data_IF_599603528505
#
_entry.id   IF_599603528505
#
_cell.length_a   1.000
_cell.length_b   1.000
_cell.length_c   1.000
_cell.angle_alpha   90.00
_cell.angle_beta   90.00
_cell.angle_gamma   90.00
#
_symmetry.space_group_name_H-M   'P 1'
#
loop_
_entity.id
_entity.type
_entity.pdbx_description
1 polymer ?
#
# COMPACT_ATOMS: atom_id res chain seq x y z
N UNK A 1 51.04 43.62 37.39
CA UNK A 1 51.33 42.66 36.24
C UNK A 1 50.08 42.32 35.62
N UNK A 2 49.19 43.44 35.14
CA UNK A 2 47.59 42.89 34.23
C UNK A 2 47.92 42.64 32.76
N UNK A 3 48.76 41.71 32.83
CA UNK A 3 48.62 40.79 30.97
C UNK A 3 47.60 41.04 30.25
N UNK A 4 47.46 41.36 29.31
CA UNK A 4 46.38 41.93 28.77
C UNK A 4 46.04 40.67 27.78
N UNK A 5 45.26 39.94 28.09
CA UNK A 5 44.25 38.28 27.42
C UNK A 5 43.22 39.13 26.67
N UNK A 6 43.09 39.98 26.44
CA UNK A 6 41.63 40.53 25.87
C UNK A 6 42.21 40.45 24.38
N UNK A 7 43.97 41.00 23.68
CA UNK A 7 43.42 40.02 22.42
C UNK A 7 43.07 39.23 21.67
N UNK A 8 43.56 38.02 22.44
CA UNK A 8 43.54 36.47 22.02
C UNK A 8 42.07 35.98 22.28
N UNK A 9 41.63 36.65 23.01
CA UNK A 9 39.70 35.70 23.22
C UNK A 9 38.92 36.52 22.16
N UNK A 10 39.41 37.90 21.86
CA UNK A 10 38.54 38.36 20.60
C UNK A 10 39.25 37.95 19.08
N UNK A 11 40.50 37.33 18.88
CA UNK A 11 40.96 36.86 17.84
C UNK A 11 40.38 35.85 17.60
N UNK A 12 40.21 34.54 18.53
CA UNK A 12 39.90 33.17 18.72
C UNK A 12 38.22 33.45 18.43
N UNK A 13 37.74 34.52 18.93
CA UNK A 13 36.32 34.71 18.44
C UNK A 13 35.83 34.59 17.27
N UNK A 14 36.71 35.75 16.55
CA UNK A 14 36.73 35.63 14.84
C UNK A 14 36.95 34.70 13.77
N UNK A 15 37.93 34.08 14.47
CA UNK A 15 38.20 32.73 13.67
C UNK A 15 37.53 31.74 13.87
N UNK A 16 36.42 31.55 15.15
CA UNK A 16 35.54 30.87 15.05
C UNK A 16 34.25 30.82 14.11
N UNK A 17 34.17 32.46 14.10
CA UNK A 17 32.61 32.89 13.30
C UNK A 17 33.06 32.70 12.36
N UNK A 18 34.84 32.98 11.57
CA UNK A 18 34.87 32.37 10.05
C UNK A 18 34.15 31.24 10.12
N UNK A 19 35.06 30.39 10.54
CA UNK A 19 35.34 29.18 10.44
C UNK A 19 33.75 28.55 10.22
N UNK A 20 32.53 28.72 11.41
CA UNK A 20 31.22 28.27 11.12
C UNK A 20 30.77 29.00 9.98
N UNK A 21 31.14 30.28 9.83
CA UNK A 21 30.44 30.48 8.56
C UNK A 21 30.73 29.56 7.17
N UNK A 22 32.05 29.62 6.74
CA UNK A 22 32.41 28.76 6.08
C UNK A 22 31.99 27.43 6.16
N UNK A 23 31.70 26.84 7.05
CA UNK A 23 30.78 25.38 7.42
C UNK A 23 29.52 25.42 6.49
N UNK A 24 28.52 26.17 7.43
CA UNK A 24 27.38 26.90 6.74
C UNK A 24 27.20 27.07 5.32
N UNK A 25 28.12 27.68 4.75
CA UNK A 25 28.35 28.20 3.73
C UNK A 25 28.49 26.63 2.52
N UNK A 26 29.28 25.78 2.70
CA UNK A 26 29.41 24.71 2.51
C UNK A 26 28.53 23.86 2.48
N UNK A 27 27.62 23.57 3.89
CA UNK A 27 26.50 23.01 3.77
C UNK A 27 25.42 22.99 2.97
N UNK A 28 25.02 25.15 2.86
CA UNK A 28 24.21 25.58 1.75
C UNK A 28 24.07 25.69 0.17
N UNK A 29 25.24 25.17 0.33
CA UNK A 29 25.74 24.58 -1.46
C UNK A 29 25.73 23.29 -1.52
N UNK A 30 24.98 21.84 -1.02
CA UNK A 30 24.34 20.75 -1.27
C UNK A 30 23.26 21.10 -1.91
N UNK A 31 23.06 21.58 -2.88
CA UNK A 31 21.39 21.41 -3.43
C UNK A 31 20.70 19.97 -3.41
N UNK A 32 20.40 20.17 -2.08
CA UNK A 32 18.85 19.04 -1.54
C UNK A 32 18.09 19.08 -2.84
N UNK A 33 18.60 18.59 -4.08
CA UNK A 33 18.10 17.64 -5.37
C UNK A 33 16.60 16.95 -4.80
N UNK A 34 15.65 17.17 -4.13
CA UNK A 34 14.18 16.62 -3.81
C UNK A 34 13.67 16.68 -5.88
N UNK A 35 14.60 16.20 -6.24
CA UNK A 35 14.12 15.84 -7.62
C UNK A 35 13.92 14.62 -7.66
N UNK A 36 12.35 14.46 -8.07
CA UNK A 36 11.72 12.99 -7.56
C UNK A 36 11.96 12.69 -9.54
N UNK A 37 13.20 11.96 -9.37
CA UNK A 37 13.69 11.59 -10.84
C UNK A 37 12.77 9.66 -11.49
N UNK A 38 11.96 9.66 -10.39
CA UNK A 38 11.01 8.85 -10.69
C UNK A 38 10.21 8.67 -11.97
N UNK A 39 10.36 7.92 -13.21
CA UNK A 39 9.20 7.81 -14.36
C UNK A 39 9.83 9.59 -15.05
N UNK A 40 10.91 10.28 -14.94
CA UNK A 40 11.72 10.99 -15.48
C UNK A 40 12.22 10.34 -16.75
N UNK A 41 12.35 11.15 -17.55
CA UNK A 41 13.43 10.87 -18.88
C UNK A 41 15.11 10.39 -18.17
N UNK A 42 15.45 9.52 -19.06
CA UNK A 42 16.92 9.32 -18.69
C UNK A 42 16.95 8.33 -20.03
N UNK A 43 19.12 8.49 -19.71
CA UNK A 43 19.72 7.70 -20.97
C UNK A 43 20.55 7.08 -19.92
N UNK A 44 21.53 7.40 -19.28
CA UNK A 44 22.29 6.22 -17.97
C UNK A 44 21.16 6.71 -16.67
N UNK A 45 21.97 5.47 -15.73
CA UNK A 45 21.11 5.28 -14.85
C UNK A 45 21.56 6.13 -13.69
N UNK A 46 23.36 6.95 -13.90
CA UNK A 46 23.56 8.20 -13.01
C UNK A 46 22.30 9.54 -13.34
N UNK A 47 21.88 9.70 -13.74
CA UNK A 47 20.79 10.60 -14.63
C UNK A 47 19.15 10.10 -12.88
N UNK A 48 19.44 8.99 -12.68
CA UNK A 48 18.33 8.72 -11.72
C UNK A 48 18.96 8.51 -10.55
N UNK A 49 18.62 9.94 -9.87
CA UNK A 49 19.41 10.07 -8.32
C UNK A 49 18.34 9.41 -7.30
N UNK A 50 17.11 9.13 -7.39
CA UNK A 50 16.46 8.47 -6.00
C UNK A 50 17.04 7.29 -5.93
N UNK A 51 17.09 7.32 -4.20
CA UNK A 51 17.32 5.79 -3.93
C UNK A 51 17.15 4.79 -4.14
N UNK A 52 17.19 3.48 -4.80
CA UNK A 52 16.49 2.18 -5.77
C UNK A 52 16.24 2.49 -6.59
N UNK A 53 16.69 3.50 -7.69
CA UNK A 53 16.17 3.67 -9.00
C UNK A 53 17.37 3.80 -9.96
N UNK A 54 17.04 3.14 -11.14
CA UNK A 54 17.99 3.12 -11.88
C UNK A 54 16.89 3.23 -13.94
N UNK A 55 17.89 3.52 -14.85
CA UNK A 55 17.51 4.16 -15.91
C UNK A 55 17.05 2.78 -16.76
N UNK A 56 15.91 2.53 -17.04
CA UNK A 56 15.46 1.56 -17.55
C UNK A 56 15.60 1.79 -18.96
N UNK A 57 16.42 0.99 -20.38
CA UNK A 57 17.16 1.26 -21.14
C UNK A 57 15.77 1.00 -22.11
N UNK A 58 14.61 0.11 -22.29
CA UNK A 58 13.25 0.22 -22.80
C UNK A 58 12.43 0.99 -22.75
N UNK A 59 12.51 1.71 -21.89
CA UNK A 59 11.79 2.52 -21.69
C UNK A 59 12.07 3.90 -21.56
N UNK A 60 13.59 4.14 -21.10
CA UNK A 60 14.02 5.31 -21.49
C UNK A 60 13.75 6.14 -19.98
N UNK A 61 13.27 5.82 -18.81
CA UNK A 61 13.06 6.03 -17.71
C UNK A 61 13.34 5.88 -16.33
N UNK A 62 13.68 6.41 -15.58
CA UNK A 62 14.12 6.26 -14.43
C UNK A 62 13.14 5.06 -13.43
N UNK A 63 13.23 3.98 -13.46
CA UNK A 63 12.38 2.89 -12.17
C UNK A 63 13.02 2.49 -10.78
N UNK A 64 12.33 1.95 -10.11
CA UNK A 64 12.68 1.18 -9.50
C UNK A 64 12.88 -0.39 -9.74
N UNK A 65 14.58 -0.62 -8.74
CA UNK A 65 15.36 -1.79 -8.78
C UNK A 65 13.85 -3.02 -8.48
N UNK A 66 14.37 -4.06 -8.80
CA UNK A 66 13.20 -4.85 -8.86
C UNK A 66 13.11 -5.52 -7.17
N UNK A 67 13.82 -5.55 -6.64
CA UNK A 67 13.80 -5.32 -5.54
C UNK A 67 13.11 -4.41 -4.47
N UNK A 68 12.44 -3.24 -4.96
CA UNK A 68 12.13 -1.87 -4.43
C UNK A 68 10.69 -1.71 -4.94
N UNK A 69 9.52 -0.99 -4.33
CA UNK A 69 8.17 -0.91 -5.02
C UNK A 69 8.35 0.93 -5.20
N UNK A 70 7.17 1.47 -5.83
CA UNK A 70 7.11 2.56 -5.90
C UNK A 70 6.01 2.90 -4.53
N UNK A 71 6.31 4.08 -3.83
CA UNK A 71 5.42 4.23 -2.88
C UNK A 71 5.42 6.00 -2.70
N UNK A 72 4.67 6.65 -2.72
CA UNK A 72 5.19 7.93 -2.63
C UNK A 72 5.74 9.21 -3.49
N UNK A 73 5.91 8.35 -4.57
CA UNK A 73 6.71 8.66 -5.74
C UNK A 73 7.98 8.12 -5.48
N UNK A 74 8.52 7.63 -4.20
CA UNK A 74 10.02 6.73 -4.10
C UNK A 74 9.59 5.76 -4.10
N UNK A 75 11.22 4.85 -4.72
CA UNK A 75 11.68 3.84 -4.54
C UNK A 75 11.72 3.10 -2.91
N UNK A 76 11.06 2.36 -2.79
CA UNK A 76 11.58 1.87 -1.34
C UNK A 76 11.98 0.34 -1.22
N UNK A 77 12.89 0.20 -0.68
CA UNK A 77 13.46 -1.44 -0.44
C UNK A 77 12.03 -2.63 0.14
N UNK A 78 12.20 -3.69 -0.44
CA UNK A 78 11.05 -4.65 -0.29
C UNK A 78 11.68 -5.47 0.90
N UNK A 79 13.20 -5.49 1.12
CA UNK A 79 13.60 -5.74 2.34
C UNK A 79 14.34 -5.85 3.37
N UNK A 80 14.76 -4.35 3.65
CA UNK A 80 15.28 -3.56 4.68
C UNK A 80 14.21 -3.48 6.23
N UNK A 81 14.12 -3.86 7.32
CA UNK A 81 13.42 -3.58 7.94
C UNK A 81 11.80 -3.42 8.35
N UNK A 82 11.39 -2.91 6.67
CA UNK A 82 9.95 -2.90 6.67
C UNK A 82 8.87 -3.59 6.08
N UNK A 83 9.31 -4.91 6.84
CA UNK A 83 7.77 -6.21 6.74
C UNK A 83 6.53 -5.19 8.15
N UNK A 84 6.86 -4.53 8.14
CA UNK A 84 6.27 -4.09 9.11
C UNK A 84 5.44 -2.64 8.73
N UNK A 85 6.01 -1.99 8.01
CA UNK A 85 5.27 -1.06 7.37
C UNK A 85 4.30 -1.13 5.88
N UNK A 86 5.05 -2.43 5.36
CA UNK A 86 4.71 -3.04 3.90
C UNK A 86 3.70 -3.81 4.17
N UNK A 87 3.26 -4.60 5.36
CA UNK A 87 2.40 -5.88 5.29
C UNK A 87 1.12 -5.18 6.48
N UNK A 88 0.28 -4.55 6.15
CA UNK A 88 -0.66 -4.21 6.79
C UNK A 88 -1.70 -4.83 6.66
N UNK A 89 -1.87 -6.00 7.20
CA UNK A 89 -3.04 -6.93 7.16
C UNK A 89 -4.61 -6.73 7.67
N UNK A 90 -5.05 -7.58 7.11
CA UNK A 90 -6.73 -7.25 6.96
C UNK A 90 -7.18 -7.04 8.32
N UNK A 91 -8.37 -5.68 8.29
CA UNK A 91 -8.20 -5.23 9.99
C UNK A 91 -7.41 -4.07 10.75
N UNK A 92 -6.05 -3.55 10.09
CA UNK A 92 -5.07 -2.90 10.39
C UNK A 92 -5.43 -1.11 9.81
N UNK A 93 -4.87 -0.03 10.02
CA UNK A 93 -4.96 0.87 9.48
C UNK A 93 -3.57 1.11 8.91
N UNK A 94 -3.03 2.20 8.00
CA UNK A 94 -2.74 2.62 7.81
C UNK A 94 -1.71 2.53 6.29
N UNK A 95 -2.78 2.09 5.38
CA UNK A 95 -2.54 1.74 4.13
C UNK A 95 -2.83 2.56 2.97
N UNK A 96 -2.14 3.22 2.59
CA UNK A 96 -2.07 4.01 0.80
C UNK A 96 -2.70 3.64 -0.19
N UNK A 97 -2.27 1.97 -0.40
CA UNK A 97 -2.18 1.57 -1.51
C UNK A 97 -2.84 0.03 -1.40
N UNK A 98 -3.83 -0.70 -1.78
CA UNK A 98 -4.28 -1.87 -1.60
C UNK A 98 -2.97 -3.17 -1.81
N UNK A 99 -1.94 -2.59 -2.48
CA UNK A 99 -0.83 -3.68 -2.94
C UNK A 99 -0.39 -3.44 -1.21
N UNK A 100 -0.42 -2.75 -0.67
CA UNK A 100 0.23 -2.97 0.92
C UNK A 100 -0.78 -4.30 1.50
N UNK A 101 -1.82 -4.25 1.21
CA UNK A 101 -3.31 -5.66 1.83
C UNK A 101 -2.48 -6.32 1.45
N UNK A 102 -2.82 -6.86 -0.35
CA UNK A 102 -2.69 -7.96 -0.61
C UNK A 102 -1.29 -8.56 -0.32
N UNK A 103 -0.35 -8.26 -0.13
CA UNK A 103 0.98 -8.90 0.33
C UNK A 103 0.12 -10.05 1.77
N UNK A 104 -0.59 -8.79 2.58
CA UNK A 104 -0.86 -9.71 3.68
C UNK A 104 -1.94 -10.68 3.83
N UNK A 105 -2.80 -10.54 2.67
CA UNK A 105 -4.16 -11.14 2.19
C UNK A 105 -3.97 -11.05 0.80
N UNK A 106 -4.24 -12.27 0.17
CA UNK A 106 -4.48 -12.01 -1.63
C UNK A 106 -5.83 -11.57 -1.72
N UNK A 107 -6.05 -10.38 -2.23
CA UNK A 107 -7.56 -9.82 -2.80
C UNK A 107 -8.19 -8.66 -2.04
N UNK A 108 -7.15 -8.38 -0.76
CA UNK A 108 -7.37 -7.69 0.40
C UNK A 108 -7.24 -6.03 -0.30
N UNK A 109 -7.78 -5.27 -0.06
CA UNK A 109 -8.31 -3.93 -0.92
C UNK A 109 -8.42 -2.50 0.10
N UNK A 110 -7.18 -1.93 -0.19
CA UNK A 110 -7.31 -0.28 0.99
C UNK A 110 -8.02 0.01 0.73
N UNK A 111 -8.73 0.20 2.00
CA UNK A 111 -9.84 1.89 1.83
C UNK A 111 -10.12 2.19 3.31
N UNK A 112 -10.49 3.54 3.38
CA UNK A 112 -10.05 4.69 4.69
C UNK A 112 -8.88 4.76 4.94
N UNK A 113 -7.59 4.25 4.35
CA UNK A 113 -6.54 4.05 5.23
C UNK A 113 -6.25 2.62 5.80
N UNK A 114 -7.52 2.00 5.85
CA UNK A 114 -7.65 0.28 5.94
C UNK A 114 -7.44 -0.56 5.55
N UNK A 115 -6.85 -2.04 5.54
CA UNK A 115 -6.89 -2.92 4.27
C UNK A 115 -8.53 -3.85 5.08
N UNK A 116 -9.12 -3.73 4.16
CA UNK A 116 -10.34 -4.65 4.01
C UNK A 116 -10.24 -6.03 3.31
N UNK A 117 -11.55 -6.89 4.07
CA UNK A 117 -11.23 -7.98 3.21
C UNK A 117 -11.56 -7.96 1.87
N UNK A 118 -11.56 -9.49 1.35
CA UNK A 118 -12.36 -9.30 -0.19
C UNK A 118 -13.85 -9.04 0.33
N UNK A 119 -14.77 -9.51 -1.01
CA UNK A 119 -16.40 -9.45 -0.84
C UNK A 119 -16.55 -10.92 -0.30
N UNK A 120 -17.37 -10.80 1.01
CA UNK A 120 -17.36 -12.15 1.84
C UNK A 120 -16.82 -13.03 2.96
N UNK A 121 -15.94 -11.67 3.11
CA UNK A 121 -14.56 -12.12 4.33
C UNK A 121 -15.05 -11.12 5.15
N UNK A 122 -14.47 -11.67 6.33
CA UNK A 122 -14.78 -10.67 7.81
C UNK A 122 -12.61 -10.89 7.97
N UNK A 123 -12.57 -9.44 8.52
CA UNK A 123 -11.36 -9.41 9.31
C UNK A 123 -11.22 -10.48 10.56
N UNK A 124 -10.35 -11.01 10.91
CA UNK A 124 -10.61 -11.51 11.75
C UNK A 124 -9.11 -11.87 12.44
N UNK A 125 -8.47 -11.76 13.40
CA UNK A 125 -7.17 -11.92 13.79
C UNK A 125 -5.90 -11.82 12.72
N UNK A 126 -6.30 -10.86 12.09
CA UNK A 126 -5.07 -10.25 10.91
C UNK A 126 -5.43 -11.59 9.67
N UNK A 127 -6.11 -11.65 9.20
CA UNK A 127 -6.67 -12.57 8.31
C UNK A 127 -8.07 -12.34 7.77
N UNK A 128 -8.56 -13.20 6.45
CA UNK A 128 -9.85 -12.93 6.21
C UNK A 128 -10.34 -14.48 6.26
N UNK A 129 -11.56 -14.49 6.88
CA UNK A 129 -12.29 -15.60 7.20
C UNK A 129 -13.89 -15.44 6.38
N UNK A 130 -14.15 -16.34 5.85
CA UNK A 130 -15.18 -15.95 5.37
C UNK A 130 -16.57 -16.33 6.62
N UNK A 131 -17.66 -15.16 6.28
CA UNK A 131 -18.37 -14.68 6.67
C UNK A 131 -19.46 -16.10 6.68
N UNK A 132 -19.78 -16.63 8.09
CA UNK A 132 -20.26 -17.57 7.99
C UNK A 132 -22.15 -17.33 7.35
N UNK A 133 -22.09 -15.49 7.58
CA UNK A 133 -23.38 -14.45 7.33
C UNK A 133 -23.11 -14.06 6.03
N UNK A 134 -22.41 -14.18 4.85
CA UNK A 134 -22.62 -14.00 3.37
C UNK A 134 -22.96 -15.01 3.18
N UNK A 135 -24.39 -14.85 2.50
CA UNK A 135 -25.19 -15.15 1.43
C UNK A 135 -24.47 -14.36 0.47
N UNK A 136 -24.31 -14.87 -0.79
CA UNK A 136 -23.93 -14.01 -1.73
C UNK A 136 -24.93 -13.11 -2.08
N UNK A 137 -25.49 -12.31 -2.24
CA UNK A 137 -26.83 -11.86 -2.93
C UNK A 137 -26.49 -12.08 -4.21
N UNK A 138 -26.79 -13.96 -4.00
CA UNK A 138 -28.02 -13.93 -5.20
C UNK A 138 -28.92 -12.83 -5.85
N UNK A 139 -28.77 -12.37 -6.93
CA UNK A 139 -29.40 -11.27 -8.15
C UNK A 139 -30.80 -11.87 -7.24
N UNK A 140 -31.97 -11.32 -6.84
CA UNK A 140 -32.75 -11.43 -6.16
C UNK A 140 -33.70 -12.00 -7.17
N UNK A 141 -33.51 -13.26 -8.46
CA UNK A 141 -34.08 -13.56 -9.41
C UNK A 141 -34.03 -14.57 -9.91
N UNK A 142 -33.42 -15.59 -9.14
CA UNK A 142 -33.27 -16.91 -8.66
C UNK A 142 -33.76 -17.71 -7.94
N UNK A 143 -34.83 -18.37 -8.07
CA UNK A 143 -35.43 -19.05 -7.03
C UNK A 143 -34.57 -20.43 -6.80
N UNK A 144 -34.67 -20.84 -5.66
CA UNK A 144 -33.89 -22.36 -5.14
C UNK A 144 -33.93 -23.19 -6.04
N UNK A 145 -32.72 -24.00 -6.61
CA UNK A 145 -33.03 -24.94 -7.34
C UNK A 145 -33.02 -25.86 -6.36
N UNK A 146 -34.59 -26.56 -6.62
CA UNK A 146 -35.10 -28.05 -5.37
C UNK A 146 -34.06 -29.11 -5.54
N UNK A 147 -33.57 -29.72 -5.02
CA UNK A 147 -32.93 -31.30 -5.07
C UNK A 147 -33.30 -32.15 -6.06
N UNK A 148 -32.99 -33.01 -6.42
CA UNK A 148 -33.89 -34.13 -7.41
C UNK A 148 -34.86 -34.59 -6.25
N UNK A 149 -34.20 -35.16 -5.32
CA UNK A 149 -35.57 -35.78 -4.06
C UNK A 149 -36.64 -34.99 -3.72
N UNK A 150 -36.51 -33.05 -3.48
CA UNK A 150 -37.46 -32.62 -3.23
C UNK A 150 -38.61 -32.45 -4.34
N UNK A 151 -38.16 -32.57 -5.72
CA UNK A 151 -38.91 -32.24 -6.91
C UNK A 151 -39.85 -33.55 -7.52
N UNK A 152 -39.28 -34.85 -6.60
CA UNK A 152 -40.09 -36.18 -6.86
C UNK A 152 -41.44 -35.95 -5.59
N UNK A 153 -41.21 -35.45 -4.98
CA UNK A 153 -41.98 -35.13 -3.52
C UNK A 153 -42.88 -33.82 -3.68
N UNK A 154 -42.69 -33.50 -4.58
CA UNK A 154 -44.15 -32.36 -4.85
C UNK A 154 -44.73 -33.15 -6.31
N UNK A 155 -44.21 -33.88 -6.93
CA UNK A 155 -44.65 -34.64 -8.33
C UNK A 155 -45.58 -35.39 -7.35
N UNK A 156 -45.70 -35.88 -6.34
CA UNK A 156 -46.05 -37.40 -5.77
C UNK A 156 -46.90 -36.63 -4.98
N UNK A 157 -47.07 -35.42 -4.32
CA UNK A 157 -47.95 -34.84 -3.37
C UNK A 157 -49.21 -33.97 -4.84
N UNK A 158 -48.69 -33.39 -6.10
CA UNK A 158 -49.62 -32.86 -6.71
C UNK A 158 -50.49 -34.54 -7.79
N UNK A 159 -50.02 -35.35 -7.66
CA UNK A 159 -50.81 -36.84 -8.04
C UNK A 159 -51.79 -37.23 -7.25
N UNK A 160 -52.05 -37.01 -5.73
CA UNK A 160 -52.93 -37.16 -4.62
C UNK A 160 -53.68 -35.85 -4.06
N UNK A 161 -54.20 -35.26 -4.77
CA UNK A 161 -54.95 -33.95 -4.36
C UNK A 161 -56.07 -34.12 -5.05
N UNK A 162 -57.35 -34.47 -5.13
CA UNK A 162 -59.03 -34.75 -5.17
C UNK A 162 -59.13 -33.17 -5.15
N UNK A 163 -58.89 -32.33 -5.81
CA UNK A 163 -59.69 -30.91 -5.70
C UNK A 163 -59.74 -30.36 -7.14
N UNK A 164 -60.27 -30.98 -8.07
CA UNK A 164 -60.79 -30.10 -9.21
C UNK A 164 -62.70 -29.59 -8.85
N UNK A 165 -62.25 -28.71 -8.37
CA UNK A 165 -63.80 -28.08 -8.32
C UNK A 165 -64.05 -27.23 -10.13
N UNK A 166 -65.30 -27.20 -10.68
CA UNK A 166 -65.21 -27.07 -11.91
C UNK A 166 -65.64 -25.55 -12.33
N UNK A 167 -64.77 -24.72 -12.98
CA UNK A 167 -65.84 -23.49 -13.40
C UNK A 167 -66.03 -23.85 -15.19
N UNK A 168 -67.39 -23.31 -15.22
CA UNK A 168 -68.15 -23.63 -16.15
C UNK A 168 -68.13 -23.27 -17.74
#
# INVERSE_FOLDING_TARGET
>A
MLVRLEPLVTQIYVICRVQLQILFASMISAPAHHCKTLASKCKTSEECTGKGEYCNRGSGKCWCLSTHFVLGGKCKPGNYEVISAFLIYPGQSGCEDSKQCAKGYPGAICNQNKCHCPKGFKAKAFSCFKSKRYTPQRKRSQPPRMNAYDQISFTEKQKYNPSGLPTG
#
